data_IF_540632807446
#
_entry.id   IF_540632807446
#
_cell.length_a   1.000
_cell.length_b   1.000
_cell.length_c   1.000
_cell.angle_alpha   90.00
_cell.angle_beta   90.00
_cell.angle_gamma   90.00
#
_symmetry.space_group_name_H-M   'P 1'
#
loop_
_entity.id
_entity.type
_entity.pdbx_description
1 polymer ?
#
# COMPACT_ATOMS: atom_id res chain seq x y z
N UNK A 1 9.87 13.23 -2.33
CA UNK A 1 8.94 12.02 -2.57
C UNK A 1 8.62 10.53 -1.46
N UNK A 2 7.81 10.03 -1.70
CA UNK A 2 7.38 8.73 -0.69
C UNK A 2 7.98 7.75 -1.67
N UNK A 3 8.52 6.32 -1.17
CA UNK A 3 9.14 5.06 -0.87
C UNK A 3 8.52 4.47 -0.91
N UNK A 4 7.55 3.48 -1.63
CA UNK A 4 6.92 2.80 -0.77
C UNK A 4 7.00 1.57 -1.35
N UNK A 5 6.54 0.30 -0.61
CA UNK A 5 6.86 -1.10 -1.00
C UNK A 5 6.00 -1.78 -0.08
N UNK A 6 5.05 -2.93 -0.72
CA UNK A 6 4.31 -3.77 0.39
C UNK A 6 4.72 -5.10 0.03
N UNK A 7 4.50 -5.73 0.87
CA UNK A 7 4.46 -7.33 1.17
C UNK A 7 2.98 -7.93 1.04
N UNK A 8 2.44 -9.29 0.62
CA UNK A 8 1.45 -9.38 0.45
C UNK A 8 1.25 -11.16 0.01
N UNK A 9 0.17 -11.54 0.37
CA UNK A 9 -0.27 -13.11 0.43
C UNK A 9 -1.61 -13.31 -0.42
N UNK A 10 -1.64 -14.49 -0.89
CA UNK A 10 -3.08 -14.64 -1.97
C UNK A 10 -2.56 -16.05 -2.15
N UNK A 11 -3.85 -16.70 -2.81
CA UNK A 11 -4.20 -17.95 -3.35
C UNK A 11 -3.78 -17.22 -4.90
N UNK A 12 -4.06 -16.38 -5.54
CA UNK A 12 -3.99 -15.84 -6.60
C UNK A 12 -2.76 -15.76 -7.22
N UNK A 13 -1.90 -16.18 -8.43
CA UNK A 13 -0.93 -16.54 -9.01
C UNK A 13 -0.73 -15.01 -9.83
N UNK A 14 0.07 -14.42 -9.23
CA UNK A 14 0.23 -12.92 -9.82
C UNK A 14 0.90 -13.11 -11.26
N UNK A 15 1.65 -14.62 -11.72
CA UNK A 15 2.17 -14.36 -12.68
C UNK A 15 1.01 -14.20 -13.60
N UNK A 16 0.30 -14.96 -13.14
CA UNK A 16 -0.75 -15.76 -14.73
C UNK A 16 -1.80 -14.46 -14.27
N UNK A 17 -2.49 -13.71 -13.74
CA UNK A 17 -3.32 -12.75 -13.42
C UNK A 17 -3.30 -11.41 -13.41
N UNK A 18 -1.59 -11.36 -13.27
CA UNK A 18 -1.47 -9.67 -13.01
C UNK A 18 -2.05 -8.86 -12.27
N UNK A 19 -1.39 -7.65 -11.96
CA UNK A 19 -1.55 -6.76 -10.89
C UNK A 19 -2.42 -6.61 -10.56
N UNK A 20 -3.42 -6.27 -11.24
CA UNK A 20 -5.00 -5.76 -10.92
C UNK A 20 -5.87 -6.81 -10.27
N UNK A 21 -5.88 -7.83 -11.21
CA UNK A 21 -6.55 -8.89 -11.17
C UNK A 21 -6.06 -9.50 -9.60
N UNK A 22 -5.16 -9.82 -9.10
CA UNK A 22 -4.41 -10.45 -7.79
C UNK A 22 -5.22 -9.06 -6.95
N UNK A 23 -4.46 -7.95 -7.37
CA UNK A 23 -5.43 -7.39 -6.18
C UNK A 23 -7.06 -7.44 -5.39
N UNK A 24 -7.61 -7.80 -6.49
CA UNK A 24 -9.08 -7.28 -6.78
C UNK A 24 -9.29 -9.23 -5.88
N UNK A 25 -8.40 -9.93 -5.97
CA UNK A 25 -8.89 -11.85 -5.98
C UNK A 25 -8.93 -11.48 -3.88
N UNK A 26 -10.39 -12.09 -3.21
CA UNK A 26 -10.81 -12.08 -2.10
C UNK A 26 -9.64 -12.34 -1.14
N UNK A 27 -9.10 -13.17 -1.55
CA UNK A 27 -7.99 -14.11 -1.05
C UNK A 27 -6.47 -12.99 -0.32
N UNK A 28 -6.29 -12.30 -1.11
CA UNK A 28 -5.12 -10.87 -1.48
C UNK A 28 -4.92 -10.48 0.07
N UNK A 29 -4.30 -10.70 0.85
CA UNK A 29 -3.65 -10.16 2.12
C UNK A 29 -2.82 -8.94 2.03
N UNK A 30 -2.61 -7.88 2.29
CA UNK A 30 -1.12 -7.27 2.78
C UNK A 30 -0.86 -8.03 4.33
N UNK A 31 0.16 -8.00 3.95
CA UNK A 31 1.37 -8.74 5.17
C UNK A 31 2.25 -7.30 5.77
N UNK A 32 2.75 -6.60 5.37
CA UNK A 32 2.73 -5.38 5.86
C UNK A 32 3.67 -3.95 4.75
N UNK A 33 3.56 -2.78 4.63
CA UNK A 33 3.72 -1.96 3.87
C UNK A 33 5.08 -1.52 4.78
N UNK A 34 6.10 -0.93 4.07
CA UNK A 34 7.13 -0.01 4.50
C UNK A 34 7.10 0.62 3.54
N UNK A 35 7.51 2.18 3.98
CA UNK A 35 7.85 3.77 3.25
C UNK A 35 8.55 4.85 4.11
N UNK A 36 9.24 5.39 3.40
CA UNK A 36 9.75 6.72 3.23
C UNK A 36 9.50 7.94 2.43
N UNK A 37 9.61 8.76 3.83
CA UNK A 37 9.07 9.82 3.45
C UNK A 37 10.33 11.12 3.22
N UNK A 38 11.25 11.53 2.15
CA UNK A 38 12.25 11.76 1.97
C UNK A 38 13.39 10.92 2.25
N UNK A 39 14.28 11.96 3.02
CA UNK A 39 15.37 11.22 4.04
C UNK A 39 15.25 11.04 5.11
N UNK A 40 13.65 10.43 5.76
CA UNK A 40 13.82 10.42 7.02
C UNK A 40 13.87 8.89 6.80
N UNK A 41 13.86 8.48 8.53
CA UNK A 41 13.78 6.76 8.70
C UNK A 41 12.73 6.28 7.90
N UNK A 42 13.03 4.75 7.27
CA UNK A 42 12.07 4.03 6.97
C UNK A 42 11.22 3.69 8.15
N UNK A 43 9.74 3.69 7.73
CA UNK A 43 8.44 3.05 9.02
C UNK A 43 8.12 1.74 8.13
N UNK A 44 7.17 1.42 9.38
CA UNK A 44 6.72 0.09 8.73
C UNK A 44 5.31 0.29 9.21
N UNK A 45 4.50 -0.69 8.43
CA UNK A 45 2.33 -0.56 8.24
C UNK A 45 2.47 -1.90 9.12
N UNK A 46 1.67 -2.71 9.94
CA UNK A 46 1.68 -3.94 9.84
C UNK A 46 -0.11 -4.56 10.15
N UNK A 47 -1.16 -4.56 9.31
CA UNK A 47 -2.11 -5.05 9.38
C UNK A 47 -2.93 -5.86 10.53
N UNK A 48 -3.30 -5.07 11.50
CA UNK A 48 -4.41 -6.24 13.05
C UNK A 48 -3.22 -5.65 14.12
N UNK A 49 -1.73 -4.89 14.02
CA UNK A 49 -1.01 -4.88 15.14
C UNK A 49 -0.93 -3.06 15.77
N UNK A 50 -1.78 -2.52 14.95
CA UNK A 50 -2.18 -1.46 15.87
C UNK A 50 -3.54 -0.82 16.17
N UNK A 51 -3.62 -0.19 16.92
CA UNK A 51 -5.04 0.58 17.55
C UNK A 51 -6.14 0.22 16.66
N UNK A 52 -5.98 1.00 15.54
CA UNK A 52 -7.16 0.96 14.26
C UNK A 52 -5.68 0.66 12.49
N UNK A 53 -6.20 0.03 11.94
CA UNK A 53 -5.49 0.11 10.33
C UNK A 53 -5.49 1.26 9.83
N UNK A 54 -5.99 2.41 10.16
CA UNK A 54 -6.12 3.15 9.16
C UNK A 54 -4.32 3.63 8.91
N UNK A 55 -4.30 4.50 7.78
CA UNK A 55 -2.93 5.44 7.20
C UNK A 55 -2.57 5.93 8.48
N UNK A 56 -0.59 5.45 8.53
CA UNK A 56 -0.08 6.47 9.48
C UNK A 56 -0.09 7.74 9.37
N UNK A 57 -0.26 8.68 10.45
CA UNK A 57 -0.44 9.91 9.85
C UNK A 57 0.40 10.55 9.59
N UNK A 58 1.72 10.20 9.40
CA UNK A 58 3.47 11.00 8.62
C UNK A 58 3.04 10.75 7.54
N UNK A 59 2.50 9.53 7.00
CA UNK A 59 2.32 9.04 5.63
C UNK A 59 0.69 10.49 5.06
N UNK A 60 -0.26 10.05 5.59
CA UNK A 60 -1.42 10.84 5.39
C UNK A 60 -1.27 12.36 5.41
N UNK A 61 -0.01 12.80 5.78
CA UNK A 61 0.41 14.56 5.64
C UNK A 61 1.06 15.14 4.31
N UNK A 62 1.88 13.54 3.92
CA UNK A 62 3.12 13.87 2.63
C UNK A 62 2.23 13.90 1.92
N UNK A 63 0.91 12.79 2.03
CA UNK A 63 0.36 12.75 0.85
C UNK A 63 -0.93 14.01 0.74
N UNK A 64 -1.09 14.55 1.29
CA UNK A 64 -2.00 15.57 1.70
C UNK A 64 -1.40 17.00 1.18
N UNK A 65 -0.06 16.82 1.42
CA UNK A 65 0.75 17.77 1.24
C UNK A 65 1.33 17.87 -0.05
N UNK A 66 1.25 16.94 -1.38
CA UNK A 66 0.78 16.91 -2.61
C UNK A 66 2.37 15.75 -3.06
N UNK A 67 3.11 15.45 -2.16
CA UNK A 67 4.01 14.33 -2.19
C UNK A 67 3.75 13.15 -3.00
N UNK A 68 4.49 12.75 -4.17
CA UNK A 68 4.19 11.86 -5.14
C UNK A 68 5.12 10.32 -4.50
N UNK A 69 4.52 9.56 -4.99
CA UNK A 69 4.58 7.93 -4.36
C UNK A 69 5.60 7.46 -5.19
N UNK A 70 6.62 6.76 -4.83
CA UNK A 70 7.57 5.75 -5.67
C UNK A 70 8.11 4.60 -5.72
N UNK A 71 7.70 3.84 -6.25
CA UNK A 71 7.83 2.08 -6.34
C UNK A 71 8.44 1.57 -7.21
N UNK A 72 9.18 0.39 -6.69
CA UNK A 72 9.92 -0.93 -7.86
C UNK A 72 8.93 -0.90 -8.90
N UNK A 73 7.67 -1.14 -8.07
CA UNK A 73 6.93 -2.11 -9.33
C UNK A 73 5.50 -0.92 -8.89
N UNK A 74 5.53 -0.31 -9.59
CA UNK A 74 4.18 1.26 -8.96
C UNK A 74 3.26 0.77 -9.85
N UNK A 75 3.06 -0.19 -11.06
CA UNK A 75 1.63 -0.85 -10.96
C UNK A 75 0.72 -2.08 -10.06
N UNK A 76 1.97 -2.93 -9.78
CA UNK A 76 1.52 -3.48 -8.27
C UNK A 76 0.73 -2.63 -6.96
N UNK A 77 1.92 -1.75 -6.58
CA UNK A 77 1.51 -0.80 -5.49
C UNK A 77 -0.16 -0.26 -5.64
N UNK A 78 0.29 0.65 -6.84
CA UNK A 78 -1.11 0.94 -7.20
C UNK A 78 -2.64 0.18 -7.29
N UNK A 79 -2.41 -0.82 -7.90
CA UNK A 79 -3.55 -1.93 -8.06
C UNK A 79 -4.05 -2.28 -6.23
N UNK A 80 -2.52 -2.62 -5.50
CA UNK A 80 -3.12 -2.62 -4.29
C UNK A 80 -3.51 -1.93 -3.32
N UNK A 81 -2.89 -0.43 -3.48
CA UNK A 81 -3.91 0.55 -2.66
C UNK A 81 -5.57 0.84 -3.41
N UNK A 82 -5.76 0.40 -4.49
CA UNK A 82 -7.13 1.10 -4.99
C UNK A 82 -7.79 0.17 -4.70
N UNK A 83 -7.41 -1.48 -4.81
CA UNK A 83 -8.72 -2.61 -4.65
C UNK A 83 -8.79 -2.74 -3.32
N UNK A 84 -6.94 -2.77 -2.62
CA UNK A 84 -7.00 -3.10 -0.87
C UNK A 84 -6.58 -1.80 0.17
N UNK A 85 -6.10 -1.40 0.21
CA UNK A 85 -6.17 -0.39 1.23
C UNK A 85 -6.70 0.77 1.15
N UNK A 86 -7.42 1.18 0.06
CA UNK A 86 -8.16 2.05 0.32
C UNK A 86 -9.97 1.59 0.61
N UNK A 87 -10.11 0.38 -0.23
CA UNK A 87 -11.65 -0.30 0.37
C UNK A 87 -11.56 -1.23 1.64
N UNK A 88 -10.58 -1.85 2.12
CA UNK A 88 -10.93 -2.36 3.04
C UNK A 88 -9.89 -1.49 4.40
N UNK A 89 -9.06 -0.83 4.08
CA UNK A 89 -8.47 0.12 5.34
C UNK A 89 -8.24 1.39 5.44
N UNK A 90 -9.80 2.05 4.19
CA UNK A 90 -9.70 3.83 4.28
C UNK A 90 -9.04 4.37 3.99
N UNK A 91 -7.39 3.99 3.36
CA UNK A 91 -7.00 4.80 3.03
C UNK A 91 -7.07 5.74 2.05
N UNK A 92 -6.72 7.13 1.87
CA UNK A 92 -7.31 7.82 0.49
C UNK A 92 -7.15 7.29 -0.67
N UNK A 93 -7.51 7.54 -1.48
CA UNK A 93 -7.58 7.35 -2.80
C UNK A 93 -5.97 8.08 -3.59
N UNK A 94 -5.42 7.70 -4.21
CA UNK A 94 -4.07 8.12 -5.07
C UNK A 94 -4.69 7.90 -6.26
N UNK A 95 -3.71 8.81 -7.19
CA UNK A 95 -3.85 9.09 -8.57
C UNK A 95 -2.90 8.43 -9.06
#
# INVERSE_FOLDING_TARGET
MITFDLETKSYADLTKVGAWAYSKDPTTQIICACYQIGDAPIQEWWPGKNADDSIPEDLRDALASGMLIEAHNISFERSMWMNVLTPRYGWPEVL
#
